data_IF_539251731188
#
_entry.id   IF_539251731188
#
_cell.length_a   1.000
_cell.length_b   1.000
_cell.length_c   1.000
_cell.angle_alpha   90.00
_cell.angle_beta   90.00
_cell.angle_gamma   90.00
#
_symmetry.space_group_name_H-M   'P 1'
#
loop_
_entity.id
_entity.type
_entity.pdbx_description
1 polymer ?
#
# COMPACT_ATOMS: atom_id res chain seq x y z
N UNK A 1 3.20 -70.93 13.61
CA UNK A 1 2.82 -69.86 13.80
C UNK A 1 3.36 -68.60 12.77
N UNK A 2 2.97 -67.76 11.82
CA UNK A 2 3.55 -66.84 11.59
C UNK A 2 2.80 -65.87 11.74
N UNK A 3 3.39 -64.46 12.47
CA UNK A 3 2.50 -63.14 12.86
C UNK A 3 2.90 -62.78 11.59
N UNK A 4 1.78 -61.97 10.72
CA UNK A 4 1.38 -60.91 10.30
C UNK A 4 1.66 -59.66 10.73
N UNK A 5 2.47 -58.92 10.87
CA UNK A 5 2.67 -57.39 11.21
C UNK A 5 2.04 -56.49 10.03
N UNK A 6 0.72 -56.14 10.27
CA UNK A 6 0.03 -55.13 9.16
C UNK A 6 0.95 -53.69 9.81
N UNK A 7 1.63 -53.46 9.20
CA UNK A 7 1.98 -51.71 9.08
C UNK A 7 0.97 -50.68 8.80
N UNK A 8 0.18 -50.19 9.46
CA UNK A 8 -0.74 -48.98 8.80
C UNK A 8 -0.16 -47.90 8.85
N UNK A 9 0.36 -47.58 7.54
CA UNK A 9 1.05 -46.47 7.41
C UNK A 9 -0.03 -45.88 6.66
N UNK A 10 0.19 -44.08 8.26
CA UNK A 10 -0.55 -43.11 8.38
C UNK A 10 -0.14 -42.39 7.34
N UNK A 11 -0.72 -41.96 5.98
CA UNK A 11 -0.36 -40.88 5.07
C UNK A 11 -1.03 -39.59 5.57
N UNK A 12 -0.12 -38.58 6.51
CA UNK A 12 -0.25 -37.50 6.76
C UNK A 12 -0.40 -36.57 5.28
N UNK A 13 -1.68 -36.22 4.66
CA UNK A 13 -2.12 -35.45 4.16
C UNK A 13 -1.47 -33.73 4.94
N UNK A 14 -0.66 -33.48 4.82
CA UNK A 14 -0.20 -32.14 5.74
C UNK A 14 -1.00 -31.06 4.16
N UNK A 15 -2.39 -30.38 4.97
CA UNK A 15 -3.13 -29.14 4.76
C UNK A 15 -1.92 -28.11 4.78
N UNK A 16 -1.72 -27.78 3.80
CA UNK A 16 -1.03 -26.62 3.51
C UNK A 16 -1.82 -25.24 3.74
N UNK A 17 -2.77 -24.96 4.57
CA UNK A 17 -2.94 -23.79 4.92
C UNK A 17 -2.13 -22.16 4.23
N UNK A 18 -2.44 -21.81 3.42
CA UNK A 18 -1.50 -20.82 2.94
C UNK A 18 -2.07 -19.85 3.20
N UNK A 19 -1.84 -19.15 4.97
CA UNK A 19 -2.41 -17.83 5.12
C UNK A 19 -2.19 -16.92 4.23
N UNK A 20 -3.67 -16.20 4.22
CA UNK A 20 -3.67 -15.27 2.89
C UNK A 20 -2.42 -14.33 3.38
N UNK A 21 -1.65 -13.61 2.42
CA UNK A 21 -0.37 -12.98 2.51
C UNK A 21 -1.26 -11.14 3.23
N UNK A 22 -0.81 -10.49 4.01
CA UNK A 22 -1.15 -9.08 3.51
C UNK A 22 -0.32 -8.22 3.41
N UNK A 23 -0.53 -6.96 3.02
CA UNK A 23 0.41 -5.74 2.99
C UNK A 23 1.57 -5.76 4.61
N UNK A 24 2.67 -5.70 3.86
CA UNK A 24 3.77 -5.63 5.21
C UNK A 24 3.78 -4.27 5.23
N UNK A 25 2.93 -3.55 6.52
CA UNK A 25 3.18 -2.16 6.34
C UNK A 25 4.50 -2.20 7.14
N UNK A 26 4.95 -0.74 6.67
CA UNK A 26 6.19 0.06 7.24
C UNK A 26 5.57 1.57 8.18
N UNK A 27 6.49 1.70 9.34
CA UNK A 27 6.88 2.99 10.03
C UNK A 27 7.39 3.79 8.76
N UNK A 28 7.07 5.23 8.35
CA UNK A 28 7.52 6.18 7.64
C UNK A 28 9.03 6.21 7.38
N UNK A 29 9.25 6.34 8.71
CA UNK A 29 11.06 5.69 9.16
C UNK A 29 11.88 4.74 8.54
N UNK A 30 10.76 3.36 8.86
CA UNK A 30 11.17 2.46 8.23
C UNK A 30 11.58 2.23 6.39
N UNK A 31 10.36 3.26 6.02
CA UNK A 31 10.17 2.84 4.46
C UNK A 31 11.55 3.71 4.26
N UNK A 32 11.54 4.92 4.81
CA UNK A 32 12.68 5.37 4.17
C UNK A 32 13.79 5.12 4.16
N UNK A 33 14.13 4.44 5.38
CA UNK A 33 15.76 3.34 5.21
C UNK A 33 15.95 2.43 4.16
N UNK A 34 14.74 1.32 4.14
CA UNK A 34 14.70 0.69 3.22
C UNK A 34 14.33 1.21 2.19
N UNK A 35 13.93 2.23 1.41
CA UNK A 35 14.47 3.17 0.40
C UNK A 35 15.82 3.63 0.17
N UNK A 36 16.55 3.56 0.87
CA UNK A 36 17.96 4.16 0.96
C UNK A 36 18.75 3.15 0.24
N UNK A 37 18.30 1.93 0.60
CA UNK A 37 18.83 0.48 0.32
C UNK A 37 18.66 -0.14 -0.95
N UNK A 38 17.55 -0.03 -1.40
CA UNK A 38 17.25 -0.28 -2.79
C UNK A 38 15.88 0.45 -3.00
N UNK A 39 15.96 1.29 -4.10
CA UNK A 39 15.03 2.27 -4.12
C UNK A 39 14.15 1.61 -4.80
N UNK A 40 12.98 2.07 -4.43
CA UNK A 40 11.16 1.96 -4.35
C UNK A 40 10.17 2.82 -3.96
N UNK A 41 9.17 3.22 -4.79
CA UNK A 41 8.29 3.99 -4.28
C UNK A 41 7.63 3.91 -3.01
N UNK A 42 7.18 4.56 -1.77
CA UNK A 42 6.58 4.34 -0.90
C UNK A 42 5.13 4.78 -1.58
N UNK A 43 4.11 3.85 -1.00
CA UNK A 43 2.74 4.10 -1.24
C UNK A 43 2.65 4.62 0.56
N UNK A 44 1.73 5.70 0.63
CA UNK A 44 1.58 6.13 1.89
C UNK A 44 -0.33 6.30 2.31
N UNK A 45 -0.30 5.40 2.67
CA UNK A 45 -1.72 5.16 3.34
C UNK A 45 -2.03 6.11 4.70
N UNK A 46 -2.50 7.68 3.80
CA UNK A 46 -2.85 8.48 5.29
C UNK A 46 -4.55 8.51 5.13
N UNK A 47 -4.51 8.25 6.84
CA UNK A 47 -6.05 7.62 7.37
C UNK A 47 -5.96 8.81 8.75
N UNK A 48 -6.99 8.07 9.64
CA UNK A 48 -7.02 8.44 10.56
C UNK A 48 -8.06 7.19 11.83
N UNK A 49 -8.48 7.32 12.73
CA UNK A 49 -9.11 6.56 13.14
C UNK A 49 -10.68 6.78 13.25
N UNK A 50 -11.18 7.24 13.04
CA UNK A 50 -12.69 7.90 12.50
C UNK A 50 -12.86 7.64 11.17
N UNK A 51 -11.75 7.59 10.38
CA UNK A 51 -12.70 7.99 8.94
C UNK A 51 -12.90 6.08 8.26
N UNK A 52 -14.30 6.48 8.40
CA UNK A 52 -15.45 5.03 7.73
C UNK A 52 -14.77 4.21 6.54
N UNK A 53 -14.61 5.67 5.51
CA UNK A 53 -13.65 5.18 4.67
C UNK A 53 -12.36 4.47 4.00
N UNK A 54 -11.42 5.03 5.38
CA UNK A 54 -10.31 4.22 5.02
C UNK A 54 -10.63 2.86 5.85
N UNK A 55 -11.35 2.60 6.35
CA UNK A 55 -11.78 1.12 7.05
C UNK A 55 -12.55 0.72 5.89
N UNK A 56 -13.38 1.36 5.35
CA UNK A 56 -13.59 0.02 4.51
C UNK A 56 -12.32 0.10 3.29
N UNK A 57 -11.28 0.95 2.64
CA UNK A 57 -10.52 0.29 2.05
C UNK A 57 -9.61 -0.34 2.48
N UNK A 58 -9.41 -0.63 4.14
CA UNK A 58 -8.64 -1.64 4.82
C UNK A 58 -9.51 -3.11 4.60
N UNK A 59 -10.32 -3.11 4.58
CA UNK A 59 -11.65 -4.17 4.45
C UNK A 59 -11.54 -4.73 3.16
N UNK A 60 -11.14 -4.01 2.00
CA UNK A 60 -11.47 -4.65 0.44
C UNK A 60 -10.31 -3.99 -0.17
N UNK A 61 -10.42 -3.19 -0.51
CA UNK A 61 -8.61 -2.58 -1.31
C UNK A 61 -7.30 -3.29 -0.86
N UNK A 62 -7.06 -3.31 0.45
CA UNK A 62 -5.82 -3.47 0.93
C UNK A 62 -6.06 -5.14 1.47
N UNK A 63 -6.91 -5.58 1.34
CA UNK A 63 -6.84 -7.47 1.71
C UNK A 63 -7.35 -8.02 0.25
N UNK A 64 -7.72 -7.33 -1.17
CA UNK A 64 -7.30 -7.77 -2.26
C UNK A 64 -6.36 -7.86 -2.35
N UNK A 65 -6.05 -9.96 -3.07
CA UNK A 65 -4.84 -10.73 -3.08
C UNK A 65 -4.13 -10.06 -4.27
N UNK A 66 -4.35 -9.67 -4.84
CA UNK A 66 -3.23 -9.03 -6.34
C UNK A 66 -2.99 -7.65 -5.91
N UNK A 67 -4.07 -7.16 -4.65
CA UNK A 67 -3.31 -5.72 -4.42
C UNK A 67 -1.81 -5.98 -3.43
N UNK A 68 -2.18 -7.20 -2.32
CA UNK A 68 -1.65 -7.28 -1.60
C UNK A 68 -0.23 -8.03 -2.34
N UNK A 69 -0.23 -8.45 -2.88
CA UNK A 69 1.24 -9.00 -4.00
C UNK A 69 2.05 -7.58 -4.65
N UNK A 70 1.22 -6.89 -5.04
CA UNK A 70 1.86 -6.14 -6.08
C UNK A 70 2.39 -4.99 -4.55
N UNK A 71 1.84 -4.44 -4.00
CA UNK A 71 2.49 -3.36 -2.81
C UNK A 71 3.91 -4.04 -2.09
N UNK A 72 3.55 -5.50 -1.90
CA UNK A 72 4.74 -6.34 -1.54
C UNK A 72 6.02 -6.48 -2.13
N UNK A 73 5.52 -6.95 -2.97
CA UNK A 73 6.86 -6.76 -4.37
C UNK A 73 7.48 -5.64 -4.59
N UNK A 74 6.49 -4.61 -4.97
CA UNK A 74 7.17 -3.35 -5.93
C UNK A 74 7.77 -2.01 -5.05
N UNK A 75 6.64 -2.47 -3.67
CA UNK A 75 6.72 -1.09 -3.23
C UNK A 75 7.06 -1.34 -1.68
N UNK A 76 7.07 -0.20 -0.87
CA UNK A 76 7.47 0.14 0.72
C UNK A 76 6.34 0.84 0.84
N UNK A 77 4.69 0.19 1.24
CA UNK A 77 3.73 0.40 2.00
C UNK A 77 4.03 0.85 3.42
N UNK A 78 3.18 2.10 3.82
CA UNK A 78 3.44 3.13 4.96
C UNK A 78 1.85 3.21 5.21
N UNK A 79 1.81 2.92 6.69
CA UNK A 79 0.23 3.37 7.09
C UNK A 79 0.55 5.01 7.71
N UNK A 80 -0.15 5.92 7.64
CA UNK A 80 0.34 7.14 8.32
C UNK A 80 -0.90 7.86 8.99
N UNK A 81 -0.86 7.33 9.98
CA UNK A 81 -1.65 7.92 10.79
C UNK A 81 -1.84 9.82 11.07
N UNK A 82 -2.80 10.20 10.83
CA UNK A 82 -3.03 11.97 10.36
C UNK A 82 -2.97 12.41 11.24
N UNK A 83 -3.26 11.78 12.42
CA UNK A 83 -3.56 12.38 13.82
C UNK A 83 -2.73 11.67 14.77
N UNK A 84 -1.71 10.72 14.27
CA UNK A 84 -0.82 10.53 15.11
C UNK A 84 -0.02 11.17 16.49
N UNK A 85 0.31 11.20 17.42
CA UNK A 85 1.16 11.70 18.44
C UNK A 85 2.73 12.19 18.44
N UNK A 86 2.93 11.13 18.20
CA UNK A 86 4.15 10.60 18.05
C UNK A 86 5.21 11.24 16.91
N UNK A 87 6.24 11.72 17.48
CA UNK A 87 7.57 12.41 16.99
C UNK A 87 8.08 11.61 15.66
N UNK A 88 7.82 12.06 14.46
CA UNK A 88 8.50 11.14 13.52
C UNK A 88 9.91 12.62 13.08
N UNK A 89 10.76 11.30 13.22
CA UNK A 89 12.22 11.87 12.59
C UNK A 89 13.01 11.34 11.15
N UNK A 90 12.95 12.63 10.52
CA UNK A 90 13.61 11.66 8.74
C UNK A 90 14.83 12.91 8.49
N UNK A 91 16.25 12.63 8.69
CA UNK A 91 16.97 13.21 8.35
C UNK A 91 17.31 14.12 9.80
N UNK A 92 17.71 15.65 9.35
CA UNK A 92 17.91 16.17 10.43
C UNK A 92 16.63 16.96 10.75
N UNK A 93 15.40 16.68 10.54
CA UNK A 93 13.98 17.38 10.75
C UNK A 93 13.12 16.15 11.98
N UNK A 94 12.54 17.05 12.47
CA UNK A 94 11.40 16.51 13.51
C UNK A 94 10.08 17.06 12.89
N UNK A 95 9.27 15.77 12.65
CA UNK A 95 7.93 16.28 12.39
C UNK A 95 7.31 16.04 13.08
N UNK A 96 6.11 16.38 14.20
CA UNK A 96 5.27 17.10 15.18
C UNK A 96 3.57 17.10 14.60
N UNK A 97 2.96 16.22 15.97
CA UNK A 97 1.68 17.08 16.47
C UNK A 97 1.38 18.34 16.18
N UNK A 98 0.38 18.53 15.91
CA UNK A 98 0.07 20.23 15.71
C UNK A 98 -1.21 20.36 16.51
N UNK A 99 -1.54 20.76 17.37
CA UNK A 99 -3.31 20.68 18.37
C UNK A 99 -3.32 21.90 17.54
N UNK A 100 -4.44 22.00 16.94
CA UNK A 100 -5.67 23.03 16.45
C UNK A 100 -7.04 23.50 17.35
N UNK A 101 -6.54 22.89 18.30
CA UNK A 101 -8.24 23.33 19.29
C UNK A 101 -8.88 22.52 19.07
N UNK A 102 -8.70 21.44 18.24
CA UNK A 102 -10.20 20.77 17.67
C UNK A 102 -9.61 19.20 17.33
N UNK A 103 -9.12 18.15 16.52
CA UNK A 103 -8.80 17.21 16.33
C UNK A 103 -6.99 17.50 15.85
N UNK A 104 -6.16 18.35 15.92
CA UNK A 104 -5.26 18.69 15.24
C UNK A 104 -4.76 17.69 14.22
N UNK A 105 -3.59 17.47 13.65
CA UNK A 105 -2.97 16.96 12.24
C UNK A 105 -1.36 16.72 12.56
N UNK A 106 -0.78 15.40 12.31
CA UNK A 106 0.71 15.14 12.24
C UNK A 106 1.29 16.62 10.87
N UNK A 107 2.04 17.23 11.22
CA UNK A 107 3.22 17.97 9.91
C UNK A 107 3.40 16.89 8.91
N UNK A 108 3.98 15.79 9.17
CA UNK A 108 4.38 15.19 8.12
C UNK A 108 2.88 14.42 7.52
N UNK A 109 1.60 14.37 7.44
CA UNK A 109 0.50 14.20 6.80
C UNK A 109 0.35 15.43 5.37
N UNK A 110 0.40 16.26 6.47
CA UNK A 110 0.17 17.92 5.50
C UNK A 110 1.42 17.97 4.31
N UNK A 111 2.90 17.26 4.65
CA UNK A 111 3.71 17.37 3.97
C UNK A 111 3.07 15.84 2.41
N UNK A 112 3.01 15.05 3.26
CA UNK A 112 2.68 13.53 1.92
C UNK A 112 1.41 14.03 1.58
N UNK A 113 0.34 14.93 1.62
CA UNK A 113 -0.61 14.85 0.93
C UNK A 113 -0.52 16.36 0.34
N UNK A 114 0.39 16.91 0.38
CA UNK A 114 0.75 18.48 -0.55
C UNK A 114 -0.19 19.51 0.32
N UNK A 115 -0.11 19.65 1.53
CA UNK A 115 -1.40 20.56 2.06
C UNK A 115 -3.31 20.10 2.19
N UNK A 116 -3.57 19.00 1.34
CA UNK A 116 -4.75 19.10 1.45
C UNK A 116 -4.96 17.56 1.96
N UNK A 117 -5.42 17.79 3.49
CA UNK A 117 -6.09 16.85 4.61
C UNK A 117 -7.10 16.26 4.06
N UNK A 118 -7.38 15.10 3.47
CA UNK A 118 -8.69 14.49 3.20
C UNK A 118 -8.40 13.07 3.43
N UNK A 119 -9.22 12.10 3.95
CA UNK A 119 -9.02 10.89 4.12
C UNK A 119 -10.09 10.00 3.61
N UNK A 120 -9.68 8.78 3.12
CA UNK A 120 -8.34 8.62 3.10
C UNK A 120 -7.26 9.23 1.60
N UNK A 121 -6.06 9.53 1.82
CA UNK A 121 -5.70 9.50 0.85
C UNK A 121 -4.06 9.02 0.21
N UNK A 122 -3.87 8.23 -0.66
CA UNK A 122 -2.85 7.50 -1.21
C UNK A 122 -1.59 9.01 -1.66
N UNK A 123 -0.35 8.64 -1.19
CA UNK A 123 0.20 9.52 -1.57
C UNK A 123 1.88 8.84 -1.87
N UNK A 124 2.21 8.58 -2.97
CA UNK A 124 3.23 8.14 -4.05
C UNK A 124 4.53 8.91 -3.26
N UNK A 125 5.40 8.35 -3.03
CA UNK A 125 7.06 9.59 -2.67
C UNK A 125 7.84 8.25 -3.17
N UNK A 126 8.98 9.06 -3.97
CA UNK A 126 9.76 8.33 -4.52
C UNK A 126 11.24 8.61 -3.61
N UNK A 127 12.18 7.15 -3.69
CA UNK A 127 13.10 7.04 -3.04
C UNK A 127 13.87 8.40 -2.39
N UNK A 128 13.67 9.64 -3.18
CA UNK A 128 14.29 10.49 -2.69
C UNK A 128 13.82 11.69 -2.02
N UNK A 129 12.41 11.30 -1.33
CA UNK A 129 11.07 11.51 -0.55
C UNK A 129 10.38 12.76 -1.43
N UNK A 130 10.67 12.55 -2.55
CA UNK A 130 9.52 13.90 -3.34
C UNK A 130 8.41 13.28 -3.53
N UNK A 131 6.79 13.92 -3.11
CA UNK A 131 5.96 13.50 -2.95
C UNK A 131 5.38 13.66 -5.14
N UNK A 132 5.16 12.03 -5.54
CA UNK A 132 4.89 12.41 -6.79
C UNK A 132 3.72 13.07 -7.24
N UNK A 133 3.00 12.11 -6.42
CA UNK A 133 1.51 12.52 -6.65
C UNK A 133 0.53 12.39 -4.88
N UNK A 134 -0.52 12.99 -4.78
CA UNK A 134 -1.41 12.69 -3.74
C UNK A 134 -2.75 12.47 -4.21
N UNK A 135 -3.53 11.11 -4.39
CA UNK A 135 -4.34 10.94 -4.62
C UNK A 135 -5.74 10.51 -4.02
N UNK A 136 -6.38 11.38 -3.29
CA UNK A 136 -7.20 11.73 -2.28
C UNK A 136 -8.38 10.68 -2.74
N UNK A 137 -9.32 10.62 -1.41
CA UNK A 137 -10.48 9.51 -1.61
C UNK A 137 -10.36 8.57 -1.96
N UNK A 138 -11.16 7.11 -1.35
CA UNK A 138 -11.70 5.91 -1.43
C UNK A 138 -11.38 5.45 -2.81
N UNK A 139 -10.94 4.14 -3.03
CA UNK A 139 -10.16 3.36 -4.50
C UNK A 139 -10.62 1.90 -4.31
N UNK A 140 -11.13 1.44 -4.96
CA UNK A 140 -11.64 0.32 -5.39
C UNK A 140 -10.09 -0.85 -5.59
N UNK A 141 -10.06 -2.22 -5.59
CA UNK A 141 -9.13 -2.57 -5.90
C UNK A 141 -8.51 -2.60 -7.61
N UNK A 142 -9.39 -2.76 -8.23
CA UNK A 142 -9.42 -2.74 -9.56
C UNK A 142 -8.54 -0.99 -9.92
N UNK A 143 -9.19 -0.08 -9.24
CA UNK A 143 -8.71 1.66 -9.55
C UNK A 143 -7.39 1.60 -9.09
N UNK A 144 -7.28 1.02 -7.78
CA UNK A 144 -5.98 0.87 -7.37
C UNK A 144 -4.79 0.47 -7.15
N UNK A 145 -4.83 -0.80 -8.48
CA UNK A 145 -4.21 -1.60 -8.93
C UNK A 145 -3.31 -0.67 -10.52
N UNK A 146 -4.75 -0.12 -11.09
CA UNK A 146 -4.02 0.86 -12.32
C UNK A 146 -2.55 1.86 -11.80
N UNK A 147 -3.29 2.14 -10.19
CA UNK A 147 -1.85 2.96 -10.04
C UNK A 147 -0.93 2.64 -9.51
N UNK A 148 -0.63 1.41 -9.09
CA UNK A 148 -0.04 0.27 -8.42
C UNK A 148 1.18 0.29 -9.76
N UNK A 149 0.06 -0.13 -11.05
CA UNK A 149 0.96 -0.54 -12.24
C UNK A 149 1.69 0.64 -12.85
N UNK A 150 1.08 1.87 -12.83
CA UNK A 150 1.99 2.86 -13.27
C UNK A 150 3.33 3.57 -12.41
N UNK A 151 3.02 3.60 -10.91
CA UNK A 151 4.10 3.72 -10.16
C UNK A 151 5.27 2.47 -10.42
N UNK A 152 5.06 1.05 -10.77
CA UNK A 152 6.13 -0.21 -10.63
C UNK A 152 7.03 0.18 -11.56
N UNK A 153 5.85 0.08 -12.86
CA UNK A 153 6.55 0.07 -14.15
C UNK A 153 7.74 1.50 -14.50
N UNK A 154 7.30 2.59 -14.07
CA UNK A 154 7.69 3.70 -14.03
C UNK A 154 7.49 4.64 -15.10
N UNK A 155 6.04 4.17 -15.63
CA UNK A 155 5.48 5.35 -16.36
C UNK A 155 5.21 6.30 -15.87
N UNK A 156 4.91 6.74 -14.84
CA UNK A 156 4.84 7.76 -14.22
C UNK A 156 6.00 8.93 -14.50
N UNK A 157 7.30 8.40 -15.64
CA UNK A 157 8.34 8.88 -15.53
C UNK A 157 8.26 9.42 -16.70
N UNK A 158 7.96 9.06 -17.84
CA UNK A 158 7.15 9.19 -19.33
C UNK A 158 5.83 9.90 -19.62
N UNK A 159 4.40 9.85 -18.61
CA UNK A 159 3.32 9.97 -19.28
C UNK A 159 2.81 10.10 -18.35
N UNK A 160 1.60 10.75 -18.29
CA UNK A 160 0.39 11.17 -17.32
C UNK A 160 -0.02 10.20 -17.06
N UNK A 161 -0.76 10.51 -15.61
CA UNK A 161 -1.76 8.79 -15.10
C UNK A 161 -2.86 8.53 -15.90
N UNK A 162 -3.69 9.60 -17.18
CA UNK A 162 -5.01 9.84 -17.79
C UNK A 162 -4.54 8.80 -18.81
N UNK A 163 -3.56 9.28 -19.56
CA UNK A 163 -2.94 8.25 -20.73
C UNK A 163 -2.53 6.94 -20.17
N UNK A 164 -1.58 7.07 -19.20
CA UNK A 164 -1.50 5.52 -19.02
C UNK A 164 -2.96 4.57 -19.00
N UNK A 165 -3.64 4.82 -17.70
CA UNK A 165 -5.25 4.51 -17.19
C UNK A 165 -6.10 4.21 -18.66
N UNK A 166 -5.90 5.23 -19.55
CA UNK A 166 -6.75 4.86 -20.96
C UNK A 166 -5.97 3.54 -21.95
N UNK A 167 -4.93 3.64 -21.72
CA UNK A 167 -4.13 2.51 -22.50
C UNK A 167 -3.92 0.78 -21.49
N UNK A 168 -4.04 1.18 -20.15
CA UNK A 168 -4.39 -0.13 -19.34
C UNK A 168 -5.86 -0.93 -19.05
N UNK A 169 -7.13 0.27 -19.42
CA UNK A 169 -8.40 -0.51 -19.82
C UNK A 169 -8.65 -0.80 -20.97
N UNK A 170 -7.90 -0.57 -22.02
CA UNK A 170 -7.99 -0.92 -23.24
C UNK A 170 -7.53 -2.13 -23.23
N UNK A 171 -6.25 -2.62 -23.04
CA UNK A 171 -5.64 -3.43 -22.74
C UNK A 171 -6.72 -4.72 -21.59
N UNK A 172 -6.44 -4.47 -20.86
CA UNK A 172 -8.11 -5.70 -20.08
C UNK A 172 -8.91 -5.79 -20.87
N UNK A 173 -9.72 -5.07 -21.39
CA UNK A 173 -10.63 -4.97 -22.43
C UNK A 173 -10.55 -5.67 -23.71
N UNK A 174 -9.25 -5.98 -24.20
CA UNK A 174 -9.45 -7.00 -25.29
C UNK A 174 -8.62 -8.13 -24.94
N UNK A 175 -7.78 -7.97 -23.54
CA UNK A 175 -8.02 -9.54 -23.41
C UNK A 175 -9.08 -10.12 -22.81
N UNK A 176 -10.22 -9.70 -22.40
CA UNK A 176 -11.08 -9.87 -22.02
C UNK A 176 -12.24 -10.47 -23.50
N UNK A 177 -12.50 -9.85 -24.37
CA UNK A 177 -13.01 -10.11 -25.69
C UNK A 177 -12.43 -10.73 -26.12
N UNK A 178 -11.36 -11.81 -26.42
CA UNK A 178 -10.54 -12.80 -27.04
C UNK A 178 -10.56 -13.99 -26.13
N UNK A 179 -11.04 -13.73 -24.78
CA UNK A 179 -11.62 -15.28 -24.32
C UNK A 179 -12.80 -15.98 -24.53
#
# INVERSE_FOLDING_TARGET
>A
MKSLLLLVGMVFLGLNLTAQDSIRWHSIDQAIQLASQEPRVLVIDVYTDWCGWCKRMDATTFSDPDVVEIMNEHFYPVKLDAEGKEDIVIGDRTFKFVDNGSRGYHEIAVVVTRGRLSYPTISYVDAQGKVLEAAPGYKTADQFRVYLAYYADGAYKSQSFDEFSAGYTALEESVIQNL
#
